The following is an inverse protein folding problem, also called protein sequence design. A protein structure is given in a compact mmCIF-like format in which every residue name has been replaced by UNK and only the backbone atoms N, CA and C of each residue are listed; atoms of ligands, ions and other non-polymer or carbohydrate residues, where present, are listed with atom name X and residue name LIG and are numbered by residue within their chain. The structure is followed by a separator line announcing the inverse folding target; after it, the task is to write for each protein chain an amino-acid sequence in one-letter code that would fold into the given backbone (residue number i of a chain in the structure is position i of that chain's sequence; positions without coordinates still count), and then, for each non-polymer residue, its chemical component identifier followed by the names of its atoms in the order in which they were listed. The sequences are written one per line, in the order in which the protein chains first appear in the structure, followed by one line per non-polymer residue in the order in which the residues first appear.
data_IF_194931961843
#
_entry.id   IF_194931961843
#
_cell.length_a   1.000
_cell.length_b   1.000
_cell.length_c   1.000
_cell.angle_alpha   90.00
_cell.angle_beta   90.00
_cell.angle_gamma   90.00
#
_symmetry.space_group_name_H-M   'P 1'
#
loop_
_entity.id
_entity.type
_entity.pdbx_description
1 polymer ?
#
# COMPACT_ATOMS: atom_id res chain seq x y z
N UNK A 1 -25.68 -13.24 -15.20
CA UNK A 1 -24.80 -13.93 -14.58
C UNK A 1 -24.22 -12.44 -13.22
N UNK A 2 -24.20 -12.71 -12.30
CA UNK A 2 -23.50 -11.41 -11.29
C UNK A 2 -22.23 -11.87 -11.59
N UNK A 3 -21.54 -10.29 -11.92
CA UNK A 3 -19.98 -10.87 -11.87
C UNK A 3 -19.80 -10.58 -10.38
N UNK A 4 -18.70 -11.38 -10.21
CA UNK A 4 -18.26 -11.81 -8.62
C UNK A 4 -17.56 -10.31 -8.01
N UNK A 5 -17.98 -8.94 -7.66
CA UNK A 5 -17.18 -8.09 -7.70
C UNK A 5 -17.01 -7.58 -6.43
N UNK A 6 -16.04 -7.24 -5.60
CA UNK A 6 -15.63 -6.47 -4.51
C UNK A 6 -14.74 -5.51 -4.74
N UNK A 7 -15.17 -4.32 -3.96
CA UNK A 7 -14.23 -3.26 -3.81
C UNK A 7 -13.72 -3.00 -2.23
N UNK A 8 -12.67 -2.81 -1.99
CA UNK A 8 -12.34 -2.38 -0.26
C UNK A 8 -11.12 -1.36 -0.37
N UNK A 9 -10.83 -0.34 0.55
CA UNK A 9 -9.65 0.52 0.66
C UNK A 9 -9.38 0.82 2.30
N UNK A 10 -8.17 0.51 2.43
CA UNK A 10 -7.22 0.71 3.87
C UNK A 10 -6.54 1.94 4.04
N UNK A 11 -6.81 2.91 4.82
CA UNK A 11 -5.76 4.34 4.68
C UNK A 11 -4.20 3.48 5.68
N UNK A 12 -2.86 3.72 5.03
CA UNK A 12 -1.93 3.11 5.48
C UNK A 12 -1.68 3.72 6.68
N UNK A 13 -0.72 3.44 8.26
CA UNK A 13 -0.64 4.53 9.02
C UNK A 13 0.51 5.07 8.40
N UNK A 14 0.66 6.35 9.15
CA UNK A 14 1.79 7.06 9.02
C UNK A 14 2.94 6.40 9.90
N UNK A 15 4.04 5.68 8.72
CA UNK A 15 5.04 5.40 9.55
C UNK A 15 6.35 6.20 10.06
N UNK A 16 7.02 5.67 11.13
CA UNK A 16 8.33 6.60 11.85
C UNK A 16 8.72 7.18 10.72
N UNK A 17 9.23 6.86 9.60
CA UNK A 17 9.97 7.60 8.80
C UNK A 17 8.91 8.61 8.19
N UNK A 18 7.60 8.35 7.76
CA UNK A 18 7.23 9.42 7.14
C UNK A 18 7.02 11.00 8.14
N UNK A 19 7.10 10.37 9.49
CA UNK A 19 6.52 11.50 10.62
C UNK A 19 8.29 12.08 10.70
N UNK A 20 9.33 11.62 10.70
CA UNK A 20 10.90 11.93 10.97
C UNK A 20 10.94 12.56 9.62
N UNK A 21 10.63 12.22 8.01
CA UNK A 21 10.27 13.18 7.15
C UNK A 21 9.82 14.62 7.34
N UNK A 22 8.43 14.29 7.65
CA UNK A 22 7.52 15.72 7.57
C UNK A 22 8.44 16.48 9.22
N UNK A 23 9.17 16.16 9.51
CA UNK A 23 9.53 17.14 11.05
C UNK A 23 10.43 17.94 10.56
N UNK A 24 11.79 16.77 9.34
CA UNK A 24 12.71 17.24 9.01
C UNK A 24 12.25 18.06 7.96
N UNK A 25 11.66 17.74 7.12
CA UNK A 25 11.04 19.24 6.25
C UNK A 25 10.55 20.48 6.84
N UNK A 26 9.94 20.50 7.85
CA UNK A 26 9.46 21.77 8.74
C UNK A 26 10.67 22.67 9.52
N UNK A 27 11.08 21.42 10.24
CA UNK A 27 13.11 22.10 10.83
C UNK A 27 13.71 22.62 10.02
N UNK A 28 13.82 22.35 8.47
CA UNK A 28 14.04 22.79 7.59
C UNK A 28 14.01 24.24 7.24
N UNK A 29 12.43 24.17 6.37
CA UNK A 29 12.02 25.18 6.02
C UNK A 29 12.08 26.20 7.75
N UNK A 30 11.73 26.27 8.58
CA UNK A 30 12.13 27.14 9.69
C UNK A 30 13.02 27.38 9.75
N UNK A 31 14.31 26.87 9.35
CA UNK A 31 15.81 27.43 9.84
C UNK A 31 16.18 28.48 8.31
N UNK A 32 15.37 28.14 7.26
CA UNK A 32 15.97 28.81 5.96
C UNK A 32 15.06 30.05 6.60
N UNK A 33 13.78 30.33 6.68
CA UNK A 33 13.05 31.14 7.31
C UNK A 33 14.01 32.53 8.41
N UNK A 34 14.55 31.86 8.97
CA UNK A 34 15.59 32.44 10.29
C UNK A 34 16.67 33.47 9.56
N UNK A 35 17.21 32.29 8.64
CA UNK A 35 18.84 32.50 7.75
C UNK A 35 17.71 34.18 7.06
N UNK A 36 17.20 33.28 5.85
CA UNK A 36 16.72 34.23 4.81
C UNK A 36 16.35 35.56 5.56
N UNK A 37 15.96 35.96 7.08
CA UNK A 37 15.26 36.89 7.60
C UNK A 37 16.54 37.90 7.59
N UNK A 38 17.86 37.15 7.56
CA UNK A 38 19.23 37.85 7.47
C UNK A 38 19.73 38.46 5.70
N UNK A 39 19.48 37.65 5.14
CA UNK A 39 19.73 37.84 3.33
C UNK A 39 18.58 37.48 2.93
N UNK A 40 18.27 38.65 1.89
CA UNK A 40 17.09 38.55 1.09
C UNK A 40 16.85 37.72 -0.27
N UNK A 41 17.87 37.12 -0.52
CA UNK A 41 18.04 36.60 -1.74
C UNK A 41 17.59 35.01 -0.92
N UNK A 42 18.03 34.86 0.26
CA UNK A 42 17.64 33.45 0.84
C UNK A 42 15.78 33.51 0.96
N UNK A 43 15.33 34.49 1.30
CA UNK A 43 13.84 34.61 1.97
C UNK A 43 12.87 33.81 0.50
N UNK A 44 13.54 34.22 -1.08
CA UNK A 44 12.97 33.70 -1.78
C UNK A 44 13.07 32.61 -2.00
N UNK A 45 14.27 31.91 -1.75
CA UNK A 45 14.33 29.83 -1.73
C UNK A 45 13.94 29.47 -0.32
N UNK A 46 12.87 30.15 0.35
CA UNK A 46 12.35 29.63 1.48
C UNK A 46 10.57 29.67 1.00
N UNK A 47 10.36 30.87 0.60
CA UNK A 47 9.15 30.90 -0.06
C UNK A 47 8.89 28.92 -1.18
N UNK A 48 10.14 29.19 -2.19
CA UNK A 48 9.88 27.96 -2.87
C UNK A 48 9.88 26.75 -2.03
N UNK A 49 10.83 26.50 -0.99
CA UNK A 49 10.35 25.57 -0.13
C UNK A 49 9.37 25.22 0.70
N UNK A 50 8.41 26.30 1.12
CA UNK A 50 7.37 26.33 1.04
C UNK A 50 5.77 25.66 0.35
N UNK A 51 6.14 25.84 -0.99
CA UNK A 51 5.61 25.65 -1.93
C UNK A 51 5.76 24.13 -2.21
N UNK A 52 7.28 23.62 -1.80
CA UNK A 52 7.40 22.33 -2.19
C UNK A 52 6.82 21.34 -1.23
N UNK A 53 7.38 21.77 0.02
CA UNK A 53 6.61 21.19 1.07
C UNK A 53 5.19 20.84 0.89
N UNK A 54 4.09 21.79 0.59
CA UNK A 54 3.04 21.73 0.42
C UNK A 54 2.23 20.31 -0.77
N UNK A 55 3.19 20.86 -1.83
CA UNK A 55 2.76 19.89 -3.18
C UNK A 55 3.35 18.28 -2.60
N UNK A 56 4.44 18.52 -1.81
CA UNK A 56 4.86 17.04 -1.29
C UNK A 56 4.00 16.45 -0.32
N UNK A 57 3.40 17.40 0.97
CA UNK A 57 2.50 16.74 1.71
C UNK A 57 1.56 15.48 1.35
N UNK A 58 0.76 15.65 0.33
CA UNK A 58 -0.41 14.89 0.32
C UNK A 58 0.03 13.15 -0.11
N UNK A 59 1.77 13.83 -0.59
CA UNK A 59 1.92 12.03 -0.68
C UNK A 59 2.20 11.01 0.52
N UNK A 60 2.21 11.85 2.02
CA UNK A 60 2.40 10.84 3.05
C UNK A 60 1.13 10.55 3.07
N UNK A 61 -0.07 10.37 2.58
CA UNK A 61 -1.54 9.96 2.94
C UNK A 61 -1.62 8.82 2.10
N UNK A 62 -1.41 7.34 2.20
CA UNK A 62 -1.33 6.34 0.90
C UNK A 62 -2.87 5.56 1.77
N UNK A 63 -3.59 5.44 0.79
CA UNK A 63 -4.63 4.97 0.75
C UNK A 63 -4.59 3.68 0.09
N UNK A 64 -4.52 2.21 0.12
CA UNK A 64 -4.62 1.22 -0.63
C UNK A 64 -6.08 0.74 -1.11
N UNK A 65 -6.14 0.50 -2.41
CA UNK A 65 -7.63 0.25 -2.65
C UNK A 65 -7.35 -1.09 -2.99
N UNK A 66 -8.12 -2.14 -2.88
CA UNK A 66 -8.45 -3.62 -3.61
C UNK A 66 -10.17 -4.12 -4.56
N UNK A 67 -9.87 -4.04 -5.79
CA UNK A 67 -11.12 -3.91 -6.55
C UNK A 67 -10.68 -5.49 -7.01
N UNK A 68 -11.77 -6.02 -6.68
CA UNK A 68 -11.80 -7.96 -6.58
C UNK A 68 -13.06 -7.74 -8.05
N UNK A 69 -12.48 -8.41 -9.03
CA UNK A 69 -13.35 -8.77 -10.73
C UNK A 69 -13.31 -10.34 -10.96
N UNK A 70 -14.01 -11.44 -10.48
CA UNK A 70 -13.91 -12.29 -11.23
C UNK A 70 -13.03 -12.82 -11.15
N UNK A 71 -11.68 -13.05 -10.21
CA UNK A 71 -10.49 -13.84 -9.92
C UNK A 71 -9.53 -12.74 -10.25
N UNK A 72 -9.82 -11.87 -10.78
CA UNK A 72 -8.46 -10.78 -10.91
C UNK A 72 -8.26 -9.70 -9.74
N UNK A 73 -7.41 -9.16 -9.10
CA UNK A 73 -7.26 -7.88 -8.10
C UNK A 73 -6.59 -7.64 -8.40
N UNK A 74 -6.79 -5.88 -8.73
CA UNK A 74 -6.37 -4.79 -8.94
C UNK A 74 -5.82 -4.35 -7.31
N UNK A 75 -4.29 -3.82 -7.08
CA UNK A 75 -3.91 -3.17 -5.73
C UNK A 75 -3.34 -1.63 -6.70
N UNK A 76 -4.24 -0.80 -6.09
CA UNK A 76 -4.43 0.53 -6.22
C UNK A 76 -4.18 1.64 -4.95
N UNK A 77 -2.94 1.99 -5.51
CA UNK A 77 -2.38 3.27 -4.58
C UNK A 77 -3.01 4.33 -4.57
N UNK A 78 -3.54 5.24 -3.77
CA UNK A 78 -4.60 6.70 -3.57
C UNK A 78 -3.49 7.49 -3.02
N UNK A 79 -3.06 8.16 -3.62
CA UNK A 79 -1.99 9.46 -2.41
C UNK A 79 -2.72 10.67 -2.77
N UNK A 80 -3.23 11.15 -1.48
CA UNK A 80 -4.37 12.57 -1.29
C UNK A 80 -5.91 12.27 -1.31
N UNK A 81 -6.27 13.29 -2.55
CA UNK A 81 -7.53 13.33 -2.42
C UNK A 81 -7.69 12.63 -4.40
N UNK A 82 -6.40 12.64 -4.97
CA UNK A 82 -7.07 12.85 -6.49
C UNK A 82 -6.37 11.71 -7.11
N UNK A 83 -5.15 11.11 -6.71
CA UNK A 83 -3.99 10.85 -7.56
C UNK A 83 -4.33 8.85 -7.10
N UNK A 84 -5.31 8.05 -8.14
CA UNK A 84 -5.27 6.58 -8.15
C UNK A 84 -4.16 6.52 -9.23
N UNK A 85 -3.23 5.61 -8.56
CA UNK A 85 -2.47 4.40 -9.71
C UNK A 85 -2.73 2.87 -9.25
N UNK A 86 -2.99 2.05 -10.49
CA UNK A 86 -2.87 0.63 -10.02
C UNK A 86 -0.97 0.29 -10.38
N UNK A 87 -1.11 -0.39 -8.56
CA UNK A 87 0.28 -1.08 -8.52
C UNK A 87 0.79 -2.05 -9.48
N UNK A 88 -0.13 -2.89 -9.02
CA UNK A 88 -0.42 -4.52 -9.34
C UNK A 88 -1.82 -4.95 -9.81
N UNK A 89 -1.66 -5.42 -10.43
CA UNK A 89 -2.94 -6.29 -10.94
C UNK A 89 -2.19 -7.72 -10.81
N UNK A 90 -2.98 -8.90 -10.32
CA UNK A 90 -2.81 -10.06 -10.37
C UNK A 90 -3.98 -10.84 -10.75
N UNK A 91 -3.46 -12.50 -11.57
CA UNK A 91 -4.69 -13.21 -11.51
C UNK A 91 -4.71 -14.45 -10.58
N UNK A 92 -5.47 -14.81 -9.71
CA UNK A 92 -5.77 -15.28 -8.73
C UNK A 92 -5.84 -16.97 -8.87
N UNK A 93 -5.99 -17.21 -10.45
CA UNK A 93 -5.59 -18.61 -10.90
C UNK A 93 -4.05 -18.71 -11.15
N UNK A 94 -3.41 -17.73 -11.05
CA UNK A 94 -2.11 -17.71 -11.08
C UNK A 94 -1.52 -18.08 -9.66
N UNK A 95 -2.30 -18.19 -8.68
CA UNK A 95 -1.69 -17.78 -7.19
C UNK A 95 -1.63 -19.67 -6.63
N UNK A 96 -1.10 -19.48 -5.86
CA UNK A 96 -0.59 -21.12 -4.90
C UNK A 96 -1.35 -21.31 -4.16
N UNK A 97 -1.34 -20.03 -2.91
CA UNK A 97 -1.79 -20.44 -1.80
C UNK A 97 -2.48 -18.48 -1.68
N UNK A 98 -3.68 -18.39 -1.08
CA UNK A 98 -4.26 -17.39 -0.07
C UNK A 98 -4.92 -17.78 0.73
N UNK A 99 -3.73 -17.49 2.24
CA UNK A 99 -4.53 -17.64 3.33
C UNK A 99 -4.02 -16.27 4.06
N UNK A 100 -4.59 -16.79 5.78
CA UNK A 100 -4.08 -15.57 6.38
C UNK A 100 -2.33 -15.50 6.78
N UNK A 101 -1.97 -14.25 7.31
CA UNK A 101 -0.50 -14.37 7.24
C UNK A 101 0.15 -15.08 8.29
N UNK A 102 -0.36 -15.57 9.15
CA UNK A 102 -0.57 -16.17 10.58
C UNK A 102 -0.32 -17.72 10.21
N UNK A 103 -1.31 -17.71 9.36
CA UNK A 103 -2.08 -19.28 8.79
C UNK A 103 -0.74 -20.73 8.94
N UNK A 104 -0.57 -21.40 9.03
CA UNK A 104 -0.10 -22.65 9.53
C UNK A 104 1.09 -22.72 7.53
N UNK A 105 -0.31 -22.71 6.16
CA UNK A 105 0.15 -22.62 5.42
C UNK A 105 0.86 -21.95 4.42
N UNK A 106 0.95 -20.35 5.60
CA UNK A 106 2.08 -19.56 4.87
C UNK A 106 3.42 -19.36 5.75
N UNK A 107 3.55 -20.52 6.90
CA UNK A 107 4.70 -20.36 7.71
C UNK A 107 6.08 -20.68 6.59
N UNK A 108 5.42 -21.97 5.10
CA UNK A 108 6.65 -22.85 4.18
C UNK A 108 7.16 -21.40 3.13
N UNK A 109 6.77 -20.00 3.15
CA UNK A 109 6.51 -19.03 2.16
C UNK A 109 7.37 -17.68 2.95
N UNK A 110 7.24 -17.62 4.58
CA UNK A 110 8.31 -16.51 5.41
C UNK A 110 9.65 -15.99 4.82
N UNK A 111 10.27 -17.08 4.05
CA UNK A 111 11.26 -16.38 3.59
C UNK A 111 11.25 -16.32 2.13
N UNK A 112 10.19 -15.70 1.53
CA UNK A 112 10.18 -15.23 -0.05
C UNK A 112 9.80 -13.58 0.43
N UNK A 113 10.27 -13.13 -0.32
CA UNK A 113 10.21 -11.41 -0.59
C UNK A 113 8.58 -11.03 -0.64
N UNK A 114 8.19 -10.53 0.89
CA UNK A 114 6.64 -9.99 0.81
C UNK A 114 6.70 -8.29 0.03
N UNK A 115 5.85 -7.97 -0.38
CA UNK A 115 5.58 -7.15 -1.07
C UNK A 115 3.71 -6.57 0.03
N UNK A 116 4.24 -5.24 0.64
CA UNK A 116 3.12 -5.02 1.41
C UNK A 116 2.24 -3.90 1.60
N UNK A 117 0.84 -3.83 1.03
CA UNK A 117 -0.22 -3.85 0.61
C UNK A 117 -1.24 -3.27 1.53
N UNK A 118 -0.84 -3.49 2.56
CA UNK A 118 -2.09 -3.16 3.93
C UNK A 118 -2.14 -1.48 4.71
N UNK A 119 -3.41 -1.64 5.56
CA UNK A 119 -2.68 -0.59 6.60
C UNK A 119 -1.41 -0.05 7.15
N UNK A 120 -0.72 -1.22 7.58
CA UNK A 120 0.28 -1.07 8.84
C UNK A 120 -0.32 -1.21 9.92
N UNK A 121 -1.48 -1.32 10.30
CA UNK A 121 -2.16 -0.94 11.49
C UNK A 121 -1.76 -2.45 12.80
N UNK A 122 -1.33 -2.15 13.56
CA UNK A 122 -0.71 -3.59 14.58
C UNK A 122 -2.25 -4.80 14.66
N UNK A 123 -3.34 -4.71 14.36
CA UNK A 123 -4.64 -5.20 14.97
C UNK A 123 -4.83 -5.69 13.19
N UNK A 124 -4.25 -5.52 12.42
CA UNK A 124 -4.79 -5.70 10.65
C UNK A 124 -5.15 -6.89 10.62
N UNK A 125 -5.85 -7.83 10.06
CA UNK A 125 -5.95 -9.11 9.44
C UNK A 125 -5.72 -8.98 8.29
N UNK A 126 -4.01 -9.60 8.42
CA UNK A 126 -3.53 -9.60 6.63
C UNK A 126 -3.74 -11.00 6.20
N UNK A 127 -3.68 -11.22 4.94
CA UNK A 127 -3.76 -12.49 4.22
C UNK A 127 -2.55 -12.45 3.00
N UNK A 128 -1.97 -13.44 2.58
CA UNK A 128 -0.71 -13.61 1.71
C UNK A 128 -1.11 -14.06 0.99
N UNK A 129 -1.11 -13.70 -0.64
CA UNK A 129 -1.17 -14.00 -1.66
C UNK A 129 0.11 -14.74 -2.39
N UNK A 130 0.77 -15.96 -2.60
CA UNK A 130 1.74 -16.54 -3.35
C UNK A 130 1.81 -16.53 -4.40
N UNK A 131 2.30 -15.73 -5.61
CA UNK A 131 2.65 -15.87 -6.91
C UNK A 131 3.85 -15.91 -7.52
N UNK A 132 4.12 -16.13 -8.86
CA UNK A 132 5.07 -15.80 -9.63
C UNK A 132 5.46 -14.49 -9.57
N UNK A 133 6.52 -14.24 -9.94
CA UNK A 133 6.78 -12.87 -10.17
C UNK A 133 6.83 -12.44 -12.04
N UNK A 134 6.11 -11.92 -12.19
CA UNK A 134 6.33 -11.38 -14.41
C UNK A 134 7.66 -11.66 -14.06
N UNK A 135 8.18 -12.63 -15.55
CA UNK A 135 9.48 -12.58 -15.80
C UNK A 135 10.31 -13.04 -15.31
N UNK A 136 10.26 -13.80 -14.16
CA UNK A 136 11.02 -14.51 -12.81
C UNK A 136 10.45 -15.88 -12.45
N UNK A 137 11.33 -16.64 -12.43
CA UNK A 137 10.65 -18.35 -11.61
C UNK A 137 10.69 -18.10 -10.26
N UNK A 138 11.17 -16.66 -9.55
CA UNK A 138 10.68 -16.31 -8.10
C UNK A 138 9.48 -16.32 -7.83
N UNK A 139 8.93 -17.04 -6.94
CA UNK A 139 7.72 -16.43 -6.14
C UNK A 139 8.13 -15.50 -5.03
N UNK A 140 6.84 -14.48 -4.64
CA UNK A 140 6.78 -13.86 -3.91
C UNK A 140 5.63 -13.84 -3.32
N UNK A 141 5.34 -13.09 -2.01
CA UNK A 141 4.34 -12.92 -1.04
C UNK A 141 3.25 -11.32 -1.28
N UNK A 142 2.52 -11.34 -2.02
CA UNK A 142 1.76 -10.23 -1.52
C UNK A 142 0.81 -10.00 -0.08
N UNK A 143 1.09 -9.53 0.88
CA UNK A 143 0.33 -9.38 1.84
C UNK A 143 -1.00 -8.00 1.67
N UNK A 144 -2.12 -8.25 1.84
CA UNK A 144 -3.40 -7.30 2.01
C UNK A 144 -4.72 -7.14 2.54
N UNK A 145 -5.06 -6.11 2.98
CA UNK A 145 -5.96 -6.73 4.34
C UNK A 145 -7.82 -6.45 3.81
N UNK A 146 -8.00 -7.46 2.83
CA UNK A 146 -8.78 -7.54 2.68
C UNK A 146 -10.44 -7.96 3.37
N UNK A 147 -11.34 -7.11 3.31
CA UNK A 147 -12.67 -7.35 3.77
C UNK A 147 -13.28 -8.90 3.79
N UNK A 148 -14.43 -9.50 4.51
CA UNK A 148 -14.72 -10.48 4.71
C UNK A 148 -15.89 -11.05 3.10
N UNK A 149 -16.39 -9.90 2.50
CA UNK A 149 -16.77 -10.07 1.24
C UNK A 149 -16.16 -10.44 0.58
N UNK A 150 -14.86 -9.37 0.17
CA UNK A 150 -13.91 -10.15 -0.77
C UNK A 150 -13.65 -11.48 -0.35
N UNK A 151 -12.94 -11.83 0.52
CA UNK A 151 -12.44 -13.27 1.13
C UNK A 151 -13.61 -13.96 0.78
N UNK A 152 -14.64 -14.19 0.89
CA UNK A 152 -15.77 -14.86 0.94
C UNK A 152 -16.14 -14.89 -1.01
N UNK A 153 -16.00 -14.37 -1.50
CA UNK A 153 -16.17 -14.51 -2.81
C UNK A 153 -14.86 -14.81 -3.48
N UNK A 154 -13.57 -14.85 -2.88
CA UNK A 154 -12.63 -15.79 -2.94
C UNK A 154 -12.63 -16.84 -2.56
N UNK A 155 -13.06 -17.75 -1.31
CA UNK A 155 -13.27 -18.64 -0.99
C UNK A 155 -14.14 -19.56 -2.08
N UNK A 156 -15.40 -18.90 -2.22
CA UNK A 156 -16.06 -19.46 -3.55
C UNK A 156 -15.76 -19.82 -4.57
N UNK A 157 -14.84 -19.60 -5.34
CA UNK A 157 -13.82 -19.11 -6.79
C UNK A 157 -12.80 -20.11 -6.07
N UNK A 158 -12.05 -19.99 -5.33
CA UNK A 158 -10.94 -21.00 -5.11
C UNK A 158 -10.75 -21.49 -3.51
N UNK A 159 -11.82 -22.74 -3.63
CA UNK A 159 -11.94 -23.44 -2.06
C UNK A 159 -10.65 -24.23 -1.64
N UNK A 160 -9.86 -24.62 -2.89
CA UNK A 160 -8.49 -25.09 -2.70
C UNK A 160 -7.25 -24.36 -2.52
N UNK A 161 -7.81 -23.40 -3.22
CA UNK A 161 -6.07 -22.57 -2.82
C UNK A 161 -6.01 -21.31 -1.67
N UNK A 162 -7.66 -21.47 -1.51
CA UNK A 162 -8.17 -20.07 -0.57
C UNK A 162 -7.95 -20.58 1.10
N UNK A 163 -7.99 -19.92 2.19
CA UNK A 163 -8.44 -20.26 3.44
C UNK A 163 -8.93 -19.08 4.21
N UNK A 164 -9.73 -18.91 5.07
CA UNK A 164 -10.29 -17.74 6.18
C UNK A 164 -9.58 -17.96 7.20
#
# INVERSE_FOLDING_TARGET
MEQAYAEYSVKQKTTGKDIALKVMMIVGVILLFIIGFRFRLLFLLDVVAVFAMVWFWPRFHVTWEYVYCDGQIDFDMIQGEDKRKTVLRIDLDNADVIAPMESERMAGYRHLQTKKFYSLQPDAKTYGVVIRSEGKEEKLVLEFEPNEKMMDLILNKYPKKAEK
#
